data_IF_545188901669
#
_entry.id   IF_545188901669
#
_cell.length_a   1.000
_cell.length_b   1.000
_cell.length_c   1.000
_cell.angle_alpha   90.00
_cell.angle_beta   90.00
_cell.angle_gamma   90.00
#
_symmetry.space_group_name_H-M   'P 1'
#
loop_
_entity.id
_entity.type
_entity.pdbx_description
1 polymer ?
#
# COMPACT_ATOMS: atom_id res chain seq x y z
N UNK A 1 -3.26 29.71 -22.05
CA UNK A 1 -3.65 28.43 -21.84
C UNK A 1 -4.19 28.27 -20.31
N UNK A 2 -5.01 27.52 -19.85
CA UNK A 2 -5.75 27.69 -18.61
C UNK A 2 -4.97 26.66 -17.56
N UNK A 3 -4.39 26.99 -16.55
CA UNK A 3 -3.55 26.43 -15.57
C UNK A 3 -4.63 25.01 -15.29
N UNK A 4 -3.84 23.56 -14.64
CA UNK A 4 -4.25 22.40 -14.80
C UNK A 4 -4.40 22.33 -13.08
N UNK A 5 -4.36 23.23 -12.30
CA UNK A 5 -4.70 23.00 -10.87
C UNK A 5 -5.98 22.44 -10.34
N UNK A 6 -6.71 23.02 -10.77
CA UNK A 6 -7.99 22.57 -10.72
C UNK A 6 -8.19 20.74 -11.01
N UNK A 7 -7.95 20.50 -11.95
CA UNK A 7 -7.87 18.93 -12.89
C UNK A 7 -6.84 18.16 -11.53
N UNK A 8 -5.29 18.59 -11.17
CA UNK A 8 -4.48 18.10 -9.91
C UNK A 8 -4.94 17.90 -8.68
N UNK A 9 -6.30 18.73 -8.46
CA UNK A 9 -7.17 18.94 -7.38
C UNK A 9 -7.98 17.99 -7.69
N UNK A 10 -9.12 17.63 -8.72
CA UNK A 10 -10.02 16.70 -8.17
C UNK A 10 -9.46 15.46 -8.87
N UNK A 11 -8.05 15.02 -9.41
CA UNK A 11 -7.20 13.97 -9.70
C UNK A 11 -6.74 13.43 -8.50
N UNK A 12 -6.60 14.30 -7.49
CA UNK A 12 -6.31 13.98 -6.21
C UNK A 12 -7.38 13.78 -5.16
N UNK A 13 -8.58 14.01 -4.85
CA UNK A 13 -9.84 13.63 -4.03
C UNK A 13 -9.97 12.77 -4.83
N UNK A 14 -10.41 12.24 -6.03
CA UNK A 14 -10.16 10.60 -6.70
C UNK A 14 -9.18 9.99 -5.96
N UNK A 15 -7.86 10.28 -5.56
CA UNK A 15 -6.66 9.28 -5.86
C UNK A 15 -7.10 8.83 -4.39
N UNK A 16 -7.63 10.13 -3.26
CA UNK A 16 -7.49 9.63 -1.83
C UNK A 16 -8.84 8.60 -1.79
N UNK A 17 -10.07 9.04 -2.47
CA UNK A 17 -11.21 8.25 -2.30
C UNK A 17 -10.46 6.78 -2.67
N UNK A 18 -10.04 6.40 -3.64
CA UNK A 18 -9.53 4.98 -3.82
C UNK A 18 -9.20 4.33 -2.88
N UNK A 19 -7.61 5.77 -2.37
CA UNK A 19 -6.89 5.37 -1.48
C UNK A 19 -7.67 4.57 0.07
N UNK A 20 -8.70 5.19 0.62
CA UNK A 20 -9.51 5.05 1.39
C UNK A 20 -10.24 3.58 1.36
N UNK A 21 -10.81 3.35 0.09
CA UNK A 21 -11.49 1.98 -0.19
C UNK A 21 -10.71 1.53 -0.17
N UNK A 22 -9.09 1.25 -0.94
CA UNK A 22 -8.49 0.14 -0.24
C UNK A 22 -8.07 0.06 0.88
N UNK A 23 -7.43 0.86 1.52
CA UNK A 23 -7.22 0.61 3.60
C UNK A 23 -8.48 -0.23 3.74
N UNK A 24 -9.60 0.39 3.52
CA UNK A 24 -11.01 -0.43 4.28
C UNK A 24 -11.10 -1.75 3.56
N UNK A 25 -10.91 -1.79 2.33
CA UNK A 25 -11.27 -3.13 1.76
C UNK A 25 -10.06 -4.10 2.48
N UNK A 26 -8.70 -3.45 2.56
CA UNK A 26 -7.66 -4.52 2.97
C UNK A 26 -8.15 -4.83 4.53
N UNK A 27 -8.53 -3.70 5.56
CA UNK A 27 -8.95 -4.41 6.89
C UNK A 27 -10.07 -5.45 6.75
N UNK A 28 -11.32 -4.92 5.93
CA UNK A 28 -12.60 -6.01 6.34
C UNK A 28 -11.97 -7.23 5.62
N UNK A 29 -11.07 -7.65 5.35
CA UNK A 29 -10.85 -9.10 4.61
C UNK A 29 -11.79 -9.30 3.31
N UNK A 30 -11.70 -8.24 2.78
CA UNK A 30 -12.03 -8.31 1.20
C UNK A 30 -11.89 -8.90 0.61
N UNK A 31 -12.27 -9.56 -0.68
CA UNK A 31 -11.46 -10.51 -1.83
C UNK A 31 -10.62 -9.76 -2.69
N UNK A 32 -9.29 -10.59 -2.66
CA UNK A 32 -8.76 -10.42 -3.34
C UNK A 32 -8.32 -9.91 -5.05
N UNK A 33 -9.90 -10.04 -5.64
CA UNK A 33 -10.07 -9.34 -6.84
C UNK A 33 -10.43 -7.78 -6.33
N UNK A 34 -11.43 -7.75 -5.94
CA UNK A 34 -11.58 -5.97 -5.39
C UNK A 34 -10.42 -5.49 -5.00
N UNK A 35 -9.43 -5.83 -4.01
CA UNK A 35 -8.21 -5.46 -3.73
C UNK A 35 -7.17 -5.21 -5.10
N UNK A 36 -7.15 -6.32 -6.08
CA UNK A 36 -6.35 -5.54 -7.03
C UNK A 36 -7.40 -4.78 -7.90
N UNK A 37 -8.48 -4.88 -8.01
CA UNK A 37 -9.31 -3.37 -9.30
C UNK A 37 -8.35 -2.29 -8.36
N UNK A 38 -8.81 -1.68 -7.24
CA UNK A 38 -8.70 -0.97 -6.22
C UNK A 38 -6.98 -0.38 -6.14
N UNK A 39 -5.85 -1.47 -5.96
CA UNK A 39 -4.73 -1.07 -6.68
C UNK A 39 -4.29 -0.34 -8.21
N UNK A 40 -4.94 -1.31 -9.09
CA UNK A 40 -4.77 -0.56 -10.22
C UNK A 40 -5.39 0.57 -10.64
N UNK A 41 -6.45 1.01 -10.20
CA UNK A 41 -7.46 2.63 -9.93
C UNK A 41 -6.30 3.22 -9.29
N UNK A 42 -5.88 2.89 -8.73
CA UNK A 42 -5.18 3.73 -7.85
C UNK A 42 -3.87 4.23 -8.54
N UNK A 43 -3.04 3.43 -9.10
CA UNK A 43 -1.68 3.17 -10.03
C UNK A 43 -2.34 4.51 -11.62
N UNK A 44 -3.49 3.73 -11.70
CA UNK A 44 -3.96 4.76 -13.12
C UNK A 44 -4.38 6.00 -12.91
N UNK A 45 -4.78 6.35 -11.35
CA UNK A 45 -4.66 8.08 -11.06
C UNK A 45 -3.28 8.30 -10.90
N UNK A 46 -2.63 7.93 -10.25
CA UNK A 46 -1.24 7.90 -10.30
C UNK A 46 -0.79 8.56 -11.27
N UNK A 47 -0.72 8.11 -12.07
CA UNK A 47 0.10 8.31 -13.87
C UNK A 47 -0.88 9.39 -14.58
N UNK A 48 -2.50 9.43 -14.36
CA UNK A 48 -3.07 10.89 -14.62
C UNK A 48 -2.03 11.74 -13.39
N UNK A 49 -2.13 11.75 -12.07
CA UNK A 49 -1.56 13.08 -11.57
C UNK A 49 -0.17 13.53 -12.07
N UNK A 50 0.65 12.29 -12.46
CA UNK A 50 2.29 12.70 -12.82
C UNK A 50 2.38 13.91 -13.76
N UNK A 51 1.35 13.09 -15.39
CA UNK A 51 0.91 13.92 -15.99
C UNK A 51 0.43 15.11 -15.83
N UNK A 52 -0.57 15.57 -15.36
CA UNK A 52 -0.79 16.79 -14.81
C UNK A 52 0.22 17.62 -14.35
N UNK A 53 0.84 16.98 -13.44
CA UNK A 53 2.05 17.61 -12.44
C UNK A 53 3.33 18.30 -13.99
N UNK A 54 3.32 17.26 -14.63
CA UNK A 54 4.29 17.48 -15.82
C UNK A 54 3.64 19.04 -16.45
N UNK A 55 2.36 18.93 -17.20
CA UNK A 55 1.29 19.88 -17.38
C UNK A 55 1.87 21.53 -16.58
N UNK A 56 1.00 21.58 -15.40
CA UNK A 56 1.79 22.30 -13.93
C UNK A 56 3.16 22.57 -14.10
N UNK A 57 3.85 22.18 -14.43
CA UNK A 57 5.00 22.31 -14.11
C UNK A 57 5.53 23.14 -15.17
N UNK A 58 5.46 22.86 -16.47
CA UNK A 58 5.42 23.96 -18.11
C UNK A 58 4.24 25.02 -17.87
N UNK A 59 3.49 24.85 -17.46
CA UNK A 59 2.43 26.08 -17.06
C UNK A 59 3.74 27.58 -16.41
N UNK A 60 3.80 26.79 -15.33
CA UNK A 60 4.38 27.49 -14.92
C UNK A 60 5.91 28.30 -15.08
N UNK A 61 6.48 27.42 -15.80
CA UNK A 61 7.67 27.80 -16.41
C UNK A 61 7.13 28.85 -17.45
N UNK A 62 6.35 29.00 -18.01
CA UNK A 62 5.88 29.58 -19.05
C UNK A 62 4.94 30.74 -18.50
N UNK A 63 4.70 30.76 -17.74
CA UNK A 63 3.18 31.59 -17.02
C UNK A 63 4.26 33.51 -16.20
N UNK A 64 3.55 34.16 -16.54
CA UNK A 64 4.07 36.07 -15.83
C UNK A 64 3.89 35.55 -14.56
N UNK A 65 4.42 36.67 -13.78
CA UNK A 65 4.48 37.14 -12.91
C UNK A 65 3.18 37.21 -12.16
N UNK A 66 2.62 37.93 -12.95
CA UNK A 66 0.84 38.03 -12.32
C UNK A 66 -0.08 36.95 -12.69
N UNK A 67 0.46 36.39 -13.31
CA UNK A 67 -0.61 34.37 -13.30
C UNK A 67 -0.49 34.11 -12.59
N UNK A 68 1.40 33.89 -12.34
CA UNK A 68 1.54 33.07 -10.95
C UNK A 68 1.23 34.00 -9.55
N UNK A 69 0.98 34.92 -9.82
CA UNK A 69 0.85 36.01 -8.29
C UNK A 69 -1.07 35.59 -8.12
N UNK A 70 -1.75 35.27 -9.18
CA UNK A 70 -2.91 34.88 -9.49
C UNK A 70 -3.40 33.84 -9.03
N UNK A 71 -2.56 32.14 -9.37
CA UNK A 71 -2.75 31.02 -9.01
C UNK A 71 -2.01 31.11 -7.97
N UNK A 72 -1.57 31.54 -7.02
CA UNK A 72 -0.77 31.11 -6.03
C UNK A 72 -1.16 30.46 -5.22
N UNK A 73 -2.43 30.99 -4.44
CA UNK A 73 -3.34 29.84 -3.63
C UNK A 73 -3.18 28.03 -4.45
N UNK A 74 -3.52 28.06 -5.15
CA UNK A 74 -3.85 26.54 -6.48
C UNK A 74 -2.10 25.94 -6.29
N UNK A 75 -1.21 26.90 -6.79
CA UNK A 75 0.28 26.34 -6.29
C UNK A 75 0.21 25.72 -5.32
N UNK A 76 0.14 26.78 -3.84
CA UNK A 76 0.49 25.91 -2.54
C UNK A 76 -0.46 25.03 -2.39
N UNK A 77 -1.76 24.78 -2.81
CA UNK A 77 -2.84 23.86 -2.47
C UNK A 77 -2.10 22.67 -3.19
N UNK A 78 -1.61 22.63 -4.15
CA UNK A 78 -1.14 21.51 -5.60
C UNK A 78 0.05 20.85 -4.48
N UNK A 79 0.93 21.77 -3.80
CA UNK A 79 2.45 21.06 -3.21
C UNK A 79 2.01 20.67 -2.11
N UNK A 80 0.84 20.87 -1.59
CA UNK A 80 0.62 20.18 -0.12
C UNK A 80 -0.25 18.70 -0.68
N UNK A 81 -0.82 18.81 -1.32
CA UNK A 81 -1.56 17.81 -1.84
C UNK A 81 -0.15 16.78 -2.68
N UNK A 82 0.44 17.38 -2.95
CA UNK A 82 1.52 16.15 -3.83
C UNK A 82 2.40 15.45 -2.29
N UNK A 83 2.86 16.63 -1.17
CA UNK A 83 2.62 15.93 -0.12
C UNK A 83 2.12 15.07 1.00
N UNK A 84 0.86 15.25 0.77
CA UNK A 84 0.34 14.39 1.02
C UNK A 84 0.42 12.70 0.58
N UNK A 85 0.54 12.89 -0.70
CA UNK A 85 0.81 11.73 -1.42
C UNK A 85 1.65 10.87 -1.05
N UNK A 86 2.59 11.67 -1.15
CA UNK A 86 4.36 11.22 -0.66
C UNK A 86 3.96 10.37 0.67
N UNK A 87 3.55 11.15 1.43
CA UNK A 87 3.23 10.44 2.94
C UNK A 87 2.47 9.04 3.14
N UNK A 88 0.98 9.54 2.10
CA UNK A 88 0.28 7.83 2.25
C UNK A 88 1.28 6.36 1.46
N UNK A 89 2.12 6.95 0.47
CA UNK A 89 3.05 6.21 -0.52
C UNK A 89 4.00 5.78 0.72
N UNK A 90 4.23 6.26 0.99
CA UNK A 90 5.52 5.81 2.71
C UNK A 90 4.87 4.44 3.52
N UNK A 91 3.63 5.64 4.05
CA UNK A 91 2.87 4.70 4.84
C UNK A 91 2.54 3.06 4.63
N UNK A 92 1.89 3.27 3.17
CA UNK A 92 1.70 1.67 2.29
C UNK A 92 3.10 1.15 2.55
N UNK A 93 3.59 1.72 1.65
CA UNK A 93 5.32 0.90 1.80
C UNK A 93 5.58 0.36 3.57
N UNK A 94 5.60 0.79 4.22
CA UNK A 94 5.59 0.64 5.59
C UNK A 94 4.80 -0.26 6.08
N UNK A 95 3.72 -0.37 5.92
CA UNK A 95 2.66 -1.36 6.41
C UNK A 95 3.12 -2.84 5.24
N UNK A 96 3.30 -2.89 4.11
CA UNK A 96 3.85 -4.01 3.44
C UNK A 96 5.16 -4.92 3.85
N UNK A 97 6.02 -3.83 4.04
CA UNK A 97 7.12 -4.56 4.80
C UNK A 97 6.92 -5.14 5.97
N UNK A 98 5.88 -4.33 6.63
CA UNK A 98 5.75 -5.03 8.13
C UNK A 98 5.16 -6.36 8.33
N UNK A 99 3.86 -6.17 7.36
CA UNK A 99 3.23 -7.63 6.54
C UNK A 99 3.74 -8.83 6.48
N UNK A 100 5.16 -8.07 5.12
CA UNK A 100 6.51 -9.46 4.80
C UNK A 100 6.60 -9.97 5.89
N UNK A 101 7.28 -9.02 6.88
CA UNK A 101 8.14 -9.37 7.93
C UNK A 101 7.54 -10.83 9.29
N UNK A 102 6.44 -10.27 9.17
CA UNK A 102 5.27 -11.63 10.02
C UNK A 102 4.85 -12.68 9.05
N UNK A 103 4.42 -12.28 8.08
CA UNK A 103 4.74 -13.60 6.85
C UNK A 103 6.02 -14.37 6.78
N UNK A 104 7.57 -13.94 7.13
CA UNK A 104 8.73 -14.65 7.30
C UNK A 104 8.84 -15.45 8.63
N UNK A 105 8.55 -14.59 9.53
CA UNK A 105 8.23 -15.23 10.98
C UNK A 105 7.54 -16.19 11.27
N UNK A 106 6.17 -16.55 10.45
CA UNK A 106 5.24 -16.92 10.66
C UNK A 106 6.00 -18.75 9.54
N UNK A 107 6.36 -18.39 8.15
CA UNK A 107 7.31 -19.49 7.57
C UNK A 107 8.22 -20.18 8.01
N UNK A 108 9.08 -19.44 9.09
CA UNK A 108 9.91 -19.97 9.95
C UNK A 108 9.65 -20.51 11.13
N UNK A 109 8.63 -20.21 11.69
CA UNK A 109 7.69 -21.24 12.88
C UNK A 109 6.89 -22.68 12.20
N UNK A 110 6.41 -22.69 11.11
CA UNK A 110 6.17 -23.61 10.17
C UNK A 110 7.26 -24.73 9.91
N UNK A 111 8.29 -24.25 9.71
CA UNK A 111 9.64 -25.02 9.11
C UNK A 111 10.10 -25.88 9.98
N UNK A 112 9.92 -25.05 11.17
CA UNK A 112 10.64 -25.53 12.37
C UNK A 112 9.41 -26.67 13.20
N UNK A 113 8.21 -26.68 12.98
CA UNK A 113 7.36 -27.48 13.13
C UNK A 113 7.11 -28.47 12.37
N UNK A 114 7.53 -28.49 11.04
CA UNK A 114 7.67 -29.37 10.22
C UNK A 114 9.01 -30.05 10.25
N UNK A 115 10.41 -30.10 10.96
CA UNK A 115 11.40 -30.57 11.02
C UNK A 115 11.00 -31.08 12.43
N UNK A 116 10.60 -30.83 13.34
CA UNK A 116 9.86 -31.63 14.46
C UNK A 116 9.21 -32.83 14.41
N UNK A 117 8.09 -32.24 13.47
CA UNK A 117 7.35 -33.61 12.76
C UNK A 117 8.28 -34.41 12.01
N UNK A 118 9.13 -34.44 11.08
CA UNK A 118 9.84 -35.16 10.41
C UNK A 118 10.71 -35.98 11.09
N UNK A 119 11.16 -35.53 12.30
CA UNK A 119 12.37 -36.22 13.71
C UNK A 119 11.44 -37.03 13.94
N UNK A 120 10.19 -36.65 14.47
CA UNK A 120 9.68 -37.64 15.06
C UNK A 120 9.53 -39.11 14.60
N UNK A 121 10.26 -40.19 15.25
CA UNK A 121 9.48 -41.95 14.42
C UNK A 121 8.52 -42.24 15.67
N UNK A 122 7.62 -42.85 15.23
CA UNK A 122 6.51 -43.04 16.09
C UNK A 122 7.64 -44.59 16.72
N UNK A 123 7.98 -44.61 17.91
CA UNK A 123 8.16 -45.53 18.75
C UNK A 123 7.64 -46.69 18.36
N UNK A 124 7.93 -48.16 17.22
CA UNK A 124 7.37 -49.32 17.24
C UNK A 124 8.15 -50.36 18.33
N UNK A 125 6.53 -49.90 19.49
CA UNK A 125 6.45 -50.61 20.50
C UNK A 125 5.95 -52.24 19.70
N UNK A 126 6.39 -53.22 20.29
CA UNK A 126 6.42 -54.72 19.49
C UNK A 126 4.63 -55.27 20.12
N UNK A 127 4.08 -54.63 20.99
CA UNK A 127 2.77 -54.30 21.74
C UNK A 127 2.51 -53.60 21.48
N UNK A 128 0.71 -53.19 21.27
CA UNK A 128 0.43 -52.33 20.39
C UNK A 128 -0.31 -50.93 21.73
N UNK A 129 0.10 -50.77 22.45
CA UNK A 129 -0.05 -49.83 23.52
C UNK A 129 0.49 -48.77 23.80
N UNK A 130 0.15 -47.37 23.46
CA UNK A 130 1.48 -46.03 24.09
C UNK A 130 1.18 -45.96 25.30
N UNK A 131 2.24 -46.34 26.32
CA UNK A 131 2.77 -45.09 27.19
C UNK A 131 2.77 -44.11 27.54
N UNK A 132 2.10 -42.94 27.74
CA UNK A 132 2.56 -41.57 28.28
C UNK A 132 3.33 -41.47 29.57
N UNK A 133 4.27 -41.59 29.64
CA UNK A 133 5.57 -41.55 30.68
C UNK A 133 5.69 -39.86 30.91
N UNK A 134 5.08 -39.88 31.78
CA UNK A 134 5.46 -38.45 32.59
C UNK A 134 6.52 -38.53 33.33
N UNK A 135 7.43 -38.14 33.38
CA UNK A 135 8.56 -37.86 34.17
C UNK A 135 8.26 -36.57 35.17
N UNK A 136 8.21 -36.53 35.96
CA UNK A 136 7.92 -35.29 36.97
C UNK A 136 8.95 -34.50 36.78
#
# INVERSE_FOLDING_TARGET
MKPPFSLLREGYDQLKGVTVELNAAAEDGTDTGTLQSLIDDRGRLITILEELLAEASGWMASASSEDLTHESGEIAASVVLVHEIQEQDRLILSSFENVRRELRNEEAKVQKGRRILQSYRPGRTSDGFAVIDRKG
#
